data_IF_928264003804
#
_entry.id   IF_928264003804
#
_cell.length_a   1.000
_cell.length_b   1.000
_cell.length_c   1.000
_cell.angle_alpha   90.00
_cell.angle_beta   90.00
_cell.angle_gamma   90.00
#
_symmetry.space_group_name_H-M   'P 1'
#
loop_
_entity.id
_entity.type
_entity.pdbx_description
1 polymer ?
#
# COMPACT_ATOMS: atom_id res chain seq x y z
N UNK A 1 -8.56 24.26 -1.11
CA UNK A 1 -8.23 22.68 -0.37
C UNK A 1 -6.85 21.98 -1.55
N UNK A 2 -7.11 22.46 -2.66
CA UNK A 2 -5.76 21.97 -3.96
C UNK A 2 -4.81 22.62 -3.44
N UNK A 3 -4.80 24.06 -3.68
CA UNK A 3 -3.84 24.88 -3.28
C UNK A 3 -3.38 24.57 -1.76
N UNK A 4 -4.02 24.71 -1.33
CA UNK A 4 -3.34 24.33 0.39
C UNK A 4 -2.86 23.18 0.08
N UNK A 5 -2.81 22.11 -0.45
CA UNK A 5 -2.25 20.56 -0.45
C UNK A 5 -0.98 21.05 -1.27
N UNK A 6 -0.77 22.11 -2.54
CA UNK A 6 0.53 22.24 -3.47
C UNK A 6 1.24 22.84 -2.71
N UNK A 7 0.46 23.94 -1.61
CA UNK A 7 1.73 25.15 -0.70
C UNK A 7 2.23 24.16 -0.06
N UNK A 8 1.62 23.65 0.81
CA UNK A 8 2.11 22.20 2.21
C UNK A 8 2.98 21.38 1.31
N UNK A 9 3.19 20.75 0.48
CA UNK A 9 4.02 19.43 -0.45
C UNK A 9 5.13 20.27 -1.03
N UNK A 10 5.12 21.61 -1.27
CA UNK A 10 6.15 22.94 -1.81
C UNK A 10 6.94 22.57 -0.42
N UNK A 11 6.13 23.46 0.94
CA UNK A 11 6.93 22.99 1.54
C UNK A 11 7.76 22.39 2.53
N UNK A 12 7.15 20.88 2.33
CA UNK A 12 7.30 19.74 2.94
C UNK A 12 8.44 19.69 2.29
N UNK A 13 8.78 19.45 1.10
CA UNK A 13 10.58 19.51 0.29
C UNK A 13 11.55 20.45 0.32
N UNK A 14 11.05 21.96 0.51
CA UNK A 14 12.05 22.78 0.95
C UNK A 14 12.39 22.33 2.40
N UNK A 15 11.54 22.57 3.46
CA UNK A 15 12.40 21.76 4.54
C UNK A 15 12.79 20.62 5.04
N UNK A 16 12.98 20.10 3.94
CA UNK A 16 13.57 18.79 3.83
C UNK A 16 15.54 18.69 3.25
N UNK A 17 16.08 18.41 4.12
CA UNK A 17 17.66 18.30 4.55
C UNK A 17 18.06 17.46 2.85
N UNK A 18 18.79 17.60 2.29
CA UNK A 18 19.23 16.63 1.47
C UNK A 18 19.75 15.44 2.14
N UNK A 19 19.72 13.96 1.52
CA UNK A 19 19.94 12.70 2.17
C UNK A 19 20.54 12.12 1.32
N UNK A 20 21.13 10.86 1.55
CA UNK A 20 21.68 10.36 0.21
C UNK A 20 21.23 9.31 -0.06
N UNK A 21 19.46 9.22 -0.25
CA UNK A 21 18.54 8.45 -0.35
C UNK A 21 17.28 9.51 -1.07
N UNK A 22 16.42 9.11 -1.68
CA UNK A 22 15.03 9.74 -2.41
C UNK A 22 14.25 9.47 -1.07
N UNK A 23 13.66 10.38 -0.52
CA UNK A 23 12.69 10.51 0.38
C UNK A 23 11.30 10.11 0.34
N UNK A 24 10.52 9.53 0.48
CA UNK A 24 9.31 9.40 0.27
C UNK A 24 8.33 10.50 0.85
N UNK A 25 7.19 10.67 0.54
CA UNK A 25 6.57 11.95 0.69
C UNK A 25 5.32 11.08 1.33
N UNK A 26 4.72 11.14 2.83
CA UNK A 26 3.95 10.97 3.49
C UNK A 26 2.82 11.86 3.66
N UNK A 27 1.55 11.18 4.20
CA UNK A 27 0.38 11.78 4.52
C UNK A 27 -0.22 10.98 5.89
N UNK A 28 -0.57 11.96 6.89
CA UNK A 28 -0.99 11.68 7.78
C UNK A 28 -2.39 12.37 7.54
N UNK A 29 -3.34 11.66 8.42
CA UNK A 29 -5.06 12.10 8.43
C UNK A 29 -5.30 11.47 9.37
N UNK A 30 -6.08 12.69 10.52
CA UNK A 30 -6.45 12.08 11.87
C UNK A 30 -7.80 12.83 11.57
N UNK A 31 -8.91 11.70 12.07
CA UNK A 31 -10.16 11.71 11.91
C UNK A 31 -10.75 11.92 13.38
N UNK A 32 -11.75 12.64 13.22
CA UNK A 32 -12.55 13.19 14.62
C UNK A 32 -14.13 12.35 14.76
N UNK A 33 -14.31 11.89 15.72
CA UNK A 33 -15.68 11.63 15.95
C UNK A 33 -16.00 10.36 15.54
N UNK A 34 -14.64 9.17 15.32
CA UNK A 34 -14.67 7.98 14.86
C UNK A 34 -14.61 6.89 15.50
N UNK A 35 -15.27 5.83 15.98
CA UNK A 35 -15.32 5.03 17.27
C UNK A 35 -14.89 3.88 16.45
N UNK A 36 -13.28 3.25 16.62
CA UNK A 36 -12.72 2.50 16.40
C UNK A 36 -12.89 1.22 16.81
N UNK A 37 -13.48 1.21 17.53
CA UNK A 37 -14.21 -0.28 18.57
C UNK A 37 -14.95 -0.83 18.08
N UNK A 38 -15.87 0.14 17.36
CA UNK A 38 -17.05 -0.41 15.69
C UNK A 38 -16.86 -1.47 14.98
N UNK A 39 -16.97 -2.66 14.40
CA UNK A 39 -16.51 -2.89 12.99
C UNK A 39 -16.87 -1.94 11.57
N UNK A 40 -17.79 -1.50 11.70
CA UNK A 40 -18.46 -0.67 10.60
C UNK A 40 -17.51 0.50 10.12
N UNK A 41 -16.50 1.22 11.51
CA UNK A 41 -15.65 2.34 11.28
C UNK A 41 -14.49 1.69 10.63
N UNK A 42 -14.21 0.11 10.62
CA UNK A 42 -13.02 0.30 10.31
C UNK A 42 -13.04 -0.61 8.79
N UNK A 43 -12.22 0.29 7.97
CA UNK A 43 -12.08 -0.02 6.38
C UNK A 43 -10.62 -0.52 6.44
N UNK A 44 -10.42 -1.00 5.79
CA UNK A 44 -8.91 -1.29 4.35
C UNK A 44 -9.26 -1.12 2.66
N UNK A 45 -9.08 -0.37 2.28
CA UNK A 45 -9.38 -0.06 1.03
C UNK A 45 -8.14 0.28 0.38
N UNK A 46 -7.50 -0.72 -1.06
CA UNK A 46 -6.62 -0.39 -1.98
C UNK A 46 -7.28 1.17 -3.10
N UNK A 47 -6.57 1.81 -3.03
CA UNK A 47 -6.06 2.85 -3.91
C UNK A 47 -5.14 3.11 -4.92
N UNK A 48 -5.53 3.45 -5.95
CA UNK A 48 -4.66 3.49 -7.42
C UNK A 48 -4.25 4.73 -7.40
N UNK A 49 -3.10 5.05 -7.17
CA UNK A 49 -2.67 6.68 -7.08
C UNK A 49 -2.67 6.80 -8.62
N UNK A 50 -3.40 8.05 -9.36
CA UNK A 50 -3.09 8.51 -10.98
C UNK A 50 -1.50 8.20 -11.14
N UNK A 51 -0.96 8.82 -10.47
CA UNK A 51 0.78 9.15 -10.60
C UNK A 51 1.73 8.13 -10.35
N UNK A 52 1.11 7.35 -9.78
CA UNK A 52 1.67 6.24 -9.27
C UNK A 52 2.95 6.69 -8.05
N UNK A 53 3.41 5.81 -7.45
CA UNK A 53 3.97 5.74 -5.81
C UNK A 53 5.50 6.61 -5.90
N UNK A 54 6.20 6.86 -7.22
CA UNK A 54 7.87 6.93 -7.78
C UNK A 54 8.30 6.19 -6.83
N UNK A 55 8.07 5.05 -6.33
CA UNK A 55 8.86 4.05 -5.91
C UNK A 55 8.43 2.38 -6.24
N UNK A 56 9.36 1.44 -6.65
CA UNK A 56 9.05 0.25 -7.13
C UNK A 56 8.51 -0.34 -5.94
N UNK A 57 7.79 -1.40 -6.06
CA UNK A 57 7.23 -2.21 -5.53
C UNK A 57 7.53 -3.68 -5.83
N UNK A 58 8.29 -4.28 -4.55
CA UNK A 58 8.07 -5.69 -4.61
C UNK A 58 6.93 -6.75 -4.87
N UNK A 59 6.71 -7.27 -5.58
CA UNK A 59 5.62 -8.45 -5.67
C UNK A 59 5.54 -9.57 -5.64
N UNK A 60 5.44 -10.58 -5.35
CA UNK A 60 5.38 -12.09 -4.81
C UNK A 60 4.48 -12.36 -5.88
N UNK A 61 4.29 -13.55 -6.61
CA UNK A 61 3.50 -14.46 -7.49
C UNK A 61 3.37 -15.58 -6.44
N UNK A 62 2.04 -16.39 -6.03
CA UNK A 62 2.39 -17.62 -5.59
C UNK A 62 1.42 -18.28 -7.00
N UNK A 63 2.03 -19.28 -7.57
CA UNK A 63 1.21 -20.10 -8.52
C UNK A 63 1.93 -21.32 -9.01
N UNK A 64 1.49 -22.10 -9.65
CA UNK A 64 2.13 -22.91 -10.84
C UNK A 64 1.45 -23.06 -11.90
N UNK A 65 2.23 -23.63 -13.02
CA UNK A 65 2.08 -23.86 -14.63
C UNK A 65 2.30 -22.47 -15.13
N UNK A 66 1.25 -22.12 -15.78
CA UNK A 66 1.14 -21.06 -17.04
C UNK A 66 1.87 -19.20 -15.95
N UNK A 67 1.00 -19.33 -14.70
CA UNK A 67 1.45 -18.09 -14.15
C UNK A 67 2.30 -18.24 -13.73
N UNK A 68 2.99 -18.85 -13.09
CA UNK A 68 4.60 -18.95 -12.40
C UNK A 68 5.46 -18.63 -13.83
N UNK A 69 5.18 -19.54 -14.94
CA UNK A 69 5.91 -18.75 -16.16
C UNK A 69 5.93 -16.72 -16.58
N UNK A 70 4.83 -16.74 -16.60
CA UNK A 70 4.31 -14.91 -17.00
C UNK A 70 5.06 -14.32 -15.49
N UNK A 71 5.05 -14.90 -13.95
CA UNK A 71 5.47 -14.24 -13.18
C UNK A 71 6.85 -14.06 -13.70
N UNK A 72 7.22 -14.75 -14.28
CA UNK A 72 9.18 -15.19 -14.33
C UNK A 72 9.42 -14.17 -15.21
N UNK A 73 8.46 -13.95 -16.34
CA UNK A 73 9.18 -13.02 -17.50
C UNK A 73 8.81 -11.84 -17.22
N UNK A 74 7.95 -11.47 -16.73
CA UNK A 74 7.22 -10.32 -16.04
C UNK A 74 8.32 -9.83 -14.75
N UNK A 75 9.77 -10.48 -14.68
CA UNK A 75 10.64 -9.78 -13.72
C UNK A 75 9.91 -9.72 -11.66
N UNK A 76 9.21 -10.49 -11.63
CA UNK A 76 8.42 -10.61 -10.45
C UNK A 76 9.22 -11.05 -9.13
N UNK A 77 9.65 -10.10 -8.00
CA UNK A 77 10.55 -10.04 -6.65
C UNK A 77 10.88 -11.57 -6.64
N UNK A 78 9.56 -12.28 -6.14
CA UNK A 78 9.65 -13.85 -6.02
C UNK A 78 8.01 -14.27 -6.51
N UNK A 79 8.56 -15.63 -6.51
CA UNK A 79 7.60 -17.24 -7.64
C UNK A 79 7.71 -17.87 -6.87
N UNK A 80 6.73 -18.39 -5.89
CA UNK A 80 6.27 -19.36 -4.89
C UNK A 80 5.54 -20.30 -5.29
N UNK A 81 5.95 -21.68 -5.84
CA UNK A 81 5.51 -23.08 -6.12
C UNK A 81 4.86 -23.77 -4.99
N UNK A 82 3.73 -24.45 -4.78
CA UNK A 82 2.95 -25.22 -3.79
C UNK A 82 4.52 -25.78 -3.16
N UNK A 83 5.53 -26.32 -3.78
CA UNK A 83 6.65 -26.92 -2.83
C UNK A 83 6.98 -25.94 -1.65
N UNK A 84 7.29 -24.82 -2.07
CA UNK A 84 7.97 -23.62 -1.46
C UNK A 84 6.32 -23.26 -0.40
N UNK A 85 5.78 -23.34 -0.78
CA UNK A 85 4.67 -22.85 0.51
C UNK A 85 4.55 -23.99 1.72
N UNK A 86 4.74 -25.18 1.05
CA UNK A 86 5.05 -26.14 2.39
C UNK A 86 6.23 -26.19 2.81
N UNK A 87 7.68 -25.97 2.30
CA UNK A 87 8.60 -25.51 2.66
C UNK A 87 8.96 -24.49 3.91
N UNK A 88 8.25 -23.02 3.26
CA UNK A 88 7.78 -22.08 4.27
C UNK A 88 6.79 -22.53 5.40
N UNK A 89 5.93 -23.24 5.21
CA UNK A 89 5.29 -23.38 6.20
C UNK A 89 5.91 -24.19 7.23
N UNK A 90 7.38 -24.81 7.11
CA UNK A 90 7.65 -25.28 8.20
C UNK A 90 8.84 -24.43 8.62
N UNK A 91 9.23 -23.75 8.33
CA UNK A 91 10.29 -22.70 8.18
C UNK A 91 9.98 -21.45 8.65
N UNK A 92 9.38 -20.60 10.06
CA UNK A 92 8.85 -19.67 10.03
C UNK A 92 9.90 -18.29 9.65
N UNK A 93 10.63 -18.41 10.33
CA UNK A 93 12.08 -17.54 10.03
C UNK A 93 12.14 -17.67 8.62
N UNK A 94 12.33 -18.40 7.83
CA UNK A 94 12.32 -17.81 6.69
C UNK A 94 11.13 -17.35 5.78
N UNK A 95 9.38 -17.54 6.55
CA UNK A 95 8.49 -17.51 5.89
C UNK A 95 8.39 -15.63 6.47
N UNK A 96 8.97 -15.96 7.81
CA UNK A 96 8.78 -14.08 8.07
C UNK A 96 9.72 -12.78 7.50
N UNK A 97 10.86 -13.19 6.95
CA UNK A 97 11.87 -12.87 6.16
C UNK A 97 11.16 -12.86 4.86
N UNK A 98 10.60 -13.48 3.76
CA UNK A 98 10.22 -13.48 2.65
C UNK A 98 8.83 -12.59 2.59
N UNK A 99 7.92 -12.33 3.75
CA UNK A 99 6.78 -11.45 3.98
C UNK A 99 7.14 -10.15 4.51
N UNK A 100 8.27 -10.04 4.47
CA UNK A 100 9.20 -9.01 5.01
C UNK A 100 9.82 -8.15 3.69
N UNK A 101 10.24 -8.82 2.75
CA UNK A 101 10.92 -8.64 1.61
C UNK A 101 10.07 -8.22 0.53
N UNK A 102 8.51 -8.74 0.61
CA UNK A 102 7.78 -8.53 -0.51
C UNK A 102 6.81 -7.77 0.03
N UNK A 103 6.31 -6.61 -0.91
CA UNK A 103 5.17 -5.26 -0.63
C UNK A 103 3.63 -6.00 -0.63
N UNK A 104 3.49 -6.88 -2.14
CA UNK A 104 2.07 -7.62 -2.61
C UNK A 104 2.36 -8.81 -2.49
N UNK A 105 1.17 -9.86 -2.16
CA UNK A 105 1.37 -10.79 -2.49
C UNK A 105 0.30 -11.20 -3.73
N UNK A 106 0.29 -11.92 -5.36
CA UNK A 106 -0.74 -12.26 -5.63
C UNK A 106 -0.50 -13.95 -6.03
N UNK A 107 -2.16 -14.71 -5.56
CA UNK A 107 -1.69 -16.26 -5.39
C UNK A 107 -3.11 -16.72 -6.55
N UNK A 108 -2.56 -17.58 -6.90
CA UNK A 108 -3.55 -18.43 -7.91
C UNK A 108 -4.88 -18.89 -7.15
N UNK A 109 -5.85 -18.81 -7.35
CA UNK A 109 -7.19 -18.94 -6.76
C UNK A 109 -7.11 -20.00 -6.19
N UNK A 110 -6.93 -21.43 -6.43
CA UNK A 110 -6.88 -22.97 -6.16
C UNK A 110 -5.29 -23.16 -5.10
N UNK A 111 -4.89 -22.25 -4.93
CA UNK A 111 -3.77 -22.30 -3.78
C UNK A 111 -4.32 -21.30 -2.28
N UNK A 112 -5.04 -20.82 -2.45
CA UNK A 112 -5.61 -19.55 -1.30
C UNK A 112 -5.70 -20.48 -0.45
N UNK A 113 -6.47 -22.01 -0.19
CA UNK A 113 -6.60 -22.43 0.83
C UNK A 113 -4.87 -22.87 1.70
N UNK A 114 -3.96 -23.31 0.73
CA UNK A 114 -3.06 -23.55 1.22
C UNK A 114 -2.11 -21.94 2.08
N UNK A 115 -2.22 -21.44 1.14
CA UNK A 115 -1.28 -20.18 1.79
C UNK A 115 -1.79 -19.51 2.90
N UNK A 116 -3.36 -19.33 3.20
CA UNK A 116 -4.04 -19.70 4.58
C UNK A 116 -3.91 -20.36 5.48
N UNK A 117 -3.39 -21.90 5.52
CA UNK A 117 -3.29 -22.33 6.27
C UNK A 117 -1.86 -22.24 6.55
N UNK A 118 -0.29 -21.96 5.45
CA UNK A 118 1.05 -22.11 5.81
C UNK A 118 1.52 -20.75 6.16
N UNK A 119 0.83 -20.26 4.82
CA UNK A 119 1.47 -17.97 5.50
C UNK A 119 0.60 -17.33 6.17
N UNK A 120 -1.11 -17.65 6.30
CA UNK A 120 -1.91 -16.63 6.82
C UNK A 120 -1.86 -16.19 8.31
N UNK A 121 -0.89 -16.98 9.32
CA UNK A 121 -0.22 -16.83 10.48
C UNK A 121 0.72 -15.33 10.30
N UNK A 122 1.24 -15.18 9.39
CA UNK A 122 2.55 -14.73 9.03
C UNK A 122 1.99 -13.21 8.40
N UNK A 123 1.29 -13.68 7.20
CA UNK A 123 0.85 -12.17 6.33
C UNK A 123 -0.59 -11.68 6.77
N UNK A 124 -1.75 -12.69 7.58
CA UNK A 124 -2.60 -11.57 8.00
C UNK A 124 -2.48 -10.54 8.58
N UNK A 125 -1.52 -10.45 9.97
CA UNK A 125 -1.61 -9.46 10.61
C UNK A 125 -0.60 -8.47 10.12
N UNK A 126 -0.32 -8.73 9.13
CA UNK A 126 0.67 -7.51 7.84
C UNK A 126 0.04 -6.91 6.83
N UNK A 127 -1.08 -7.29 7.40
CA UNK A 127 -1.96 -7.09 5.94
C UNK A 127 -1.72 -7.25 4.49
N UNK A 128 -0.98 -8.05 4.44
CA UNK A 128 -0.41 -8.77 3.14
C UNK A 128 -0.46 -10.15 2.37
N UNK A 129 -2.28 -10.30 2.81
CA UNK A 129 -2.88 -11.77 2.68
C UNK A 129 -2.71 -11.49 0.73
N UNK A 130 -2.47 -12.58 -0.03
CA UNK A 130 -2.28 -12.80 -1.36
C UNK A 130 -3.92 -12.21 -1.79
N UNK A 131 -4.14 -11.56 -2.69
CA UNK A 131 -5.08 -11.35 -3.76
C UNK A 131 -5.29 -12.38 -4.81
N UNK A 132 -6.61 -13.37 -4.75
CA UNK A 132 -7.18 -14.31 -5.08
C UNK A 132 -7.36 -14.01 -7.22
N UNK A 133 -6.29 -14.88 -8.18
CA UNK A 133 -6.14 -14.46 -9.51
C UNK A 133 -6.47 -15.93 -10.08
N UNK A 134 -7.50 -15.83 -11.09
CA UNK A 134 -7.92 -17.05 -11.88
C UNK A 134 -6.52 -17.47 -12.50
N UNK A 135 -6.51 -18.77 -12.95
CA UNK A 135 -5.34 -19.26 -13.36
C UNK A 135 -4.89 -19.00 -14.85
N UNK A 136 -5.76 -18.63 -15.39
CA UNK A 136 -5.59 -17.86 -17.10
C UNK A 136 -5.83 -16.31 -17.43
N UNK A 137 -5.54 -15.43 -16.08
CA UNK A 137 -5.57 -14.16 -16.25
C UNK A 137 -3.88 -13.54 -16.67
N UNK A 138 -3.59 -13.32 -17.62
CA UNK A 138 -2.45 -12.11 -17.82
C UNK A 138 -2.15 -11.66 -16.65
N UNK A 139 -0.77 -11.66 -16.08
CA UNK A 139 -0.28 -10.73 -14.89
C UNK A 139 0.16 -9.31 -15.25
N UNK A 140 0.20 -9.21 -16.15
CA UNK A 140 1.21 -7.84 -16.60
C UNK A 140 0.20 -6.53 -16.20
N UNK A 141 -0.82 -6.54 -16.36
CA UNK A 141 -2.22 -5.73 -15.94
C UNK A 141 -2.34 -5.58 -14.18
N UNK A 142 -2.61 -7.00 -13.45
CA UNK A 142 -2.60 -6.54 -12.41
C UNK A 142 -1.13 -5.87 -11.75
N UNK A 143 0.31 -6.70 -11.87
CA UNK A 143 1.45 -5.80 -11.81
C UNK A 143 1.58 -4.17 -12.07
N UNK A 144 1.05 -3.53 -13.12
CA UNK A 144 0.90 -2.54 -13.38
C UNK A 144 -0.02 -1.87 -12.16
N UNK A 145 -1.22 -2.22 -11.60
CA UNK A 145 -1.82 -1.85 -11.29
C UNK A 145 -1.71 -1.76 -9.47
N UNK A 146 -1.08 -2.84 -9.15
CA UNK A 146 -0.60 -2.82 -7.98
C UNK A 146 0.61 -1.65 -7.65
N UNK A 147 1.70 -1.66 -8.73
CA UNK A 147 3.07 -0.62 -8.80
C UNK A 147 2.12 0.90 -8.25
N UNK A 148 1.20 0.93 -8.46
CA UNK A 148 0.57 2.33 -8.26
C UNK A 148 -0.51 2.63 -7.34
N UNK A 149 -0.83 1.16 -6.45
CA UNK A 149 -1.47 0.80 -5.59
C UNK A 149 -1.24 1.17 -4.02
N UNK A 150 -1.64 2.19 -3.68
CA UNK A 150 -1.62 2.02 -1.60
C UNK A 150 -2.96 1.65 -0.82
N UNK A 151 -2.28 1.50 0.00
CA UNK A 151 -3.43 0.66 1.67
C UNK A 151 -3.99 1.72 2.61
N UNK A 152 -5.31 2.12 2.12
CA UNK A 152 -5.89 2.99 3.14
C UNK A 152 -6.56 2.75 3.96
N UNK A 153 -6.34 2.87 5.07
CA UNK A 153 -7.25 2.60 6.06
C UNK A 153 -7.09 2.33 7.56
N UNK A 154 -8.50 2.24 8.38
CA UNK A 154 -8.10 2.59 9.60
C UNK A 154 -8.59 1.20 10.70
N UNK A 155 -7.80 0.69 11.42
CA UNK A 155 -7.97 -0.43 12.12
C UNK A 155 -8.16 0.26 13.92
N UNK A 156 -7.33 0.26 14.34
CA UNK A 156 -7.45 0.45 16.22
C UNK A 156 -7.25 2.01 16.46
N UNK A 157 -6.64 2.77 15.47
CA UNK A 157 -6.80 4.44 15.72
C UNK A 157 -6.89 4.92 14.64
N UNK A 158 -7.84 5.82 15.20
CA UNK A 158 -8.49 7.18 14.02
C UNK A 158 -7.49 7.85 13.44
N UNK A 159 -6.28 7.31 13.15
CA UNK A 159 -5.13 7.82 11.86
C UNK A 159 -5.18 7.19 10.83
N UNK A 160 -5.19 7.69 9.33
CA UNK A 160 -4.05 7.38 8.32
C UNK A 160 -2.92 7.71 8.16
N UNK A 161 -1.97 6.89 7.88
CA UNK A 161 -0.78 7.12 7.52
C UNK A 161 -0.60 6.48 5.98
N UNK A 162 -0.66 6.89 4.84
CA UNK A 162 0.25 6.82 3.66
C UNK A 162 0.82 7.65 2.81
N UNK A 163 1.99 6.74 2.12
CA UNK A 163 2.08 7.41 1.28
C UNK A 163 2.21 7.67 0.25
N UNK A 164 2.32 8.62 -0.30
CA UNK A 164 1.60 9.57 -1.58
C UNK A 164 2.88 9.78 -2.93
N UNK A 165 4.55 9.63 -2.54
CA UNK A 165 5.12 9.64 -3.54
C UNK A 165 6.66 9.81 -3.24
N UNK A 166 7.21 10.35 -3.54
CA UNK A 166 8.79 10.17 -3.57
C UNK A 166 9.10 12.33 -3.92
N UNK A 167 9.67 12.53 -3.07
CA UNK A 167 10.30 13.72 -3.41
C UNK A 167 10.67 14.37 -4.84
N UNK A 168 11.35 13.88 -6.09
CA UNK A 168 11.65 13.43 -7.36
C UNK A 168 10.06 13.99 -8.02
N UNK A 169 9.28 13.76 -7.76
CA UNK A 169 7.74 13.78 -8.64
C UNK A 169 7.41 15.47 -8.32
N UNK A 170 6.43 15.42 -9.48
CA UNK A 170 6.10 17.42 -9.71
C UNK A 170 5.29 17.10 -8.46
N UNK A 171 5.02 18.54 -7.94
CA UNK A 171 4.49 18.91 -6.67
C UNK A 171 2.61 18.79 -6.91
N UNK A 172 2.04 19.11 -8.69
CA UNK A 172 0.79 18.34 -9.02
C UNK A 172 0.43 17.34 -8.67
N UNK A 173 1.01 15.84 -9.52
CA UNK A 173 1.29 14.79 -9.70
C UNK A 173 1.40 14.29 -7.81
N UNK A 174 1.64 14.76 -7.07
CA UNK A 174 1.48 14.70 -5.61
C UNK A 174 0.88 15.34 -4.94
N UNK A 175 0.27 16.45 -5.30
CA UNK A 175 -1.73 17.04 -4.95
C UNK A 175 -2.64 15.95 -5.77
N UNK A 176 -2.41 15.33 -6.67
CA UNK A 176 -3.48 14.64 -7.21
C UNK A 176 -3.66 13.46 -6.51
N UNK A 177 -2.47 13.20 -6.42
CA UNK A 177 -2.28 11.66 -5.70
C UNK A 177 -2.77 11.53 -4.17
N UNK A 178 -2.91 12.55 -3.49
CA UNK A 178 -3.60 13.71 -1.99
C UNK A 178 -4.93 13.24 -2.09
N UNK A 179 -5.23 13.88 -3.32
CA UNK A 179 -6.98 13.98 -3.84
C UNK A 179 -7.30 12.47 -3.75
N UNK A 180 -6.91 11.36 -4.37
CA UNK A 180 -7.62 10.07 -4.82
C UNK A 180 -7.28 9.92 -3.57
N UNK A 181 -7.16 10.18 -2.52
CA UNK A 181 -6.75 9.35 -1.31
C UNK A 181 -7.91 9.73 -0.11
N UNK A 182 -7.77 11.42 -0.48
CA UNK A 182 -9.15 11.85 0.18
C UNK A 182 -10.78 11.60 -0.31
N UNK A 183 -10.51 11.13 -1.80
CA UNK A 183 -11.76 10.92 -2.36
C UNK A 183 -11.95 9.42 -2.10
N UNK A 184 -11.55 8.42 -1.20
CA UNK A 184 -11.42 7.20 -0.85
C UNK A 184 -12.33 7.41 0.64
N UNK A 185 -11.49 8.76 1.31
CA UNK A 185 -12.25 9.09 2.56
C UNK A 185 -13.68 9.13 2.59
N UNK A 186 -13.73 10.17 1.75
CA UNK A 186 -15.49 10.74 1.46
C UNK A 186 -16.01 9.73 1.27
N UNK A 187 -15.53 8.50 0.71
CA UNK A 187 -16.44 7.43 0.20
C UNK A 187 -16.66 6.51 1.54
N UNK A 188 -15.68 6.54 2.59
CA UNK A 188 -15.88 5.52 3.85
C UNK A 188 -16.47 5.97 5.28
N UNK A 189 -16.19 7.33 4.87
CA UNK A 189 -16.11 8.58 6.33
C UNK A 189 -18.05 8.53 6.32
N UNK A 190 -18.93 8.47 7.18
CA UNK A 190 -20.11 9.13 7.22
C UNK A 190 -20.26 10.62 6.74
N UNK A 191 -19.35 11.64 7.50
CA UNK A 191 -19.52 13.13 7.20
C UNK A 191 -18.38 13.46 6.30
N UNK A 192 -17.99 12.15 5.66
CA UNK A 192 -16.43 12.72 4.35
C UNK A 192 -15.23 12.97 5.12
N UNK A 193 -14.94 14.54 4.27
CA UNK A 193 -13.75 15.15 4.94
C UNK A 193 -14.51 15.92 5.88
N UNK A 194 -15.47 16.22 6.13
CA UNK A 194 -15.97 17.48 7.86
C UNK A 194 -15.30 16.50 8.60
N UNK A 195 -15.14 15.41 8.57
CA UNK A 195 -14.45 14.41 9.76
C UNK A 195 -12.64 14.36 9.93
N UNK A 196 -12.48 14.77 8.71
CA UNK A 196 -11.08 15.13 9.04
C UNK A 196 -10.89 16.24 10.09
N UNK A 197 -10.04 15.96 10.98
CA UNK A 197 -9.84 17.10 12.17
C UNK A 197 -8.04 17.43 12.06
N UNK A 198 -7.24 16.88 11.52
CA UNK A 198 -6.10 17.64 11.05
C UNK A 198 -5.01 16.44 9.74
N UNK A 199 -5.01 17.26 8.65
CA UNK A 199 -3.82 16.88 7.90
C UNK A 199 -2.72 16.91 7.91
N UNK A 200 -1.87 16.24 7.86
CA UNK A 200 -0.31 16.52 8.08
C UNK A 200 0.54 16.30 6.42
N UNK A 201 1.37 16.81 6.17
CA UNK A 201 2.17 16.18 5.06
C UNK A 201 4.17 16.31 5.39
N UNK A 202 4.86 14.75 5.30
CA UNK A 202 6.02 15.13 5.26
C UNK A 202 6.86 14.43 4.78
N UNK A 203 8.21 14.98 4.48
CA UNK A 203 9.10 13.96 3.82
C UNK A 203 9.50 12.74 5.10
N UNK A 204 10.02 11.46 4.54
CA UNK A 204 10.81 10.86 5.95
C UNK A 204 11.45 10.85 6.98
N UNK A 205 12.44 11.92 6.18
CA UNK A 205 12.72 12.71 7.85
C UNK A 205 12.97 14.08 7.58
N UNK A 206 11.80 14.74 7.29
CA UNK A 206 12.16 16.28 6.96
C UNK A 206 10.68 16.20 8.29
N UNK A 207 10.60 17.83 8.40
CA UNK A 207 9.64 18.23 9.56
C UNK A 207 8.49 17.94 8.96
N UNK A 208 7.69 18.31 10.05
CA UNK A 208 6.00 18.23 9.52
C UNK A 208 5.12 19.16 9.38
N UNK A 209 4.59 19.47 8.08
CA UNK A 209 3.82 20.52 7.38
C UNK A 209 2.03 20.25 7.29
N UNK A 210 1.60 20.87 8.35
CA UNK A 210 0.41 20.94 8.27
C UNK A 210 -0.50 21.85 7.12
N UNK A 211 -1.33 21.00 7.13
CA UNK A 211 -2.58 21.38 5.60
C UNK A 211 -3.75 22.09 6.28
N UNK A 212 -4.56 21.42 6.82
CA UNK A 212 -5.57 21.85 7.77
C UNK A 212 -5.39 21.68 9.68
#
# INVERSE_FOLDING_TARGET
>A
MTQEILEAVKEAKEQSKPRNFTQSIDVIINIRDLDVNKPENRFDEEVALPNGRGKDIRVGVIGDGELAVQAKNAGVALVLSKEDLERLGKDRKEAKKTANSIDFFVAQADMMPLVGRFLGPILGPRKKMPKPVPASVKIDPILERLQRTVKVGVKTQPSIQVLVGTQNMSDEALADNIEAVLAVLDRNLEKGRNQIKSMFIKTTMGSVVRVI
#
